data_IF_327234055856
#
_entry.id   IF_327234055856
#
_cell.length_a   1.000
_cell.length_b   1.000
_cell.length_c   1.000
_cell.angle_alpha   90.00
_cell.angle_beta   90.00
_cell.angle_gamma   90.00
#
_symmetry.space_group_name_H-M   'P 1'
#
loop_
_entity.id
_entity.type
_entity.pdbx_description
1 polymer ?
#
# COMPACT_ATOMS: atom_id res chain seq x y z
N UNK A 1 -18.60 -7.40 19.97
CA UNK A 1 -17.36 -7.66 21.12
C UNK A 1 -16.76 -6.17 20.91
N UNK A 2 -15.84 -5.51 21.79
CA UNK A 2 -15.22 -4.60 21.57
C UNK A 2 -13.55 -5.06 21.40
N UNK A 3 -12.84 -4.35 20.92
CA UNK A 3 -11.25 -4.79 20.60
C UNK A 3 -10.41 -3.27 21.25
N UNK A 4 -9.44 -3.72 21.60
CA UNK A 4 -7.98 -2.29 21.19
C UNK A 4 -7.54 -2.38 19.95
N UNK A 5 -6.46 -1.41 19.78
CA UNK A 5 -5.86 -1.54 18.82
C UNK A 5 -4.99 -2.42 19.19
N UNK A 6 -4.21 -2.79 20.14
CA UNK A 6 -3.34 -3.95 20.39
C UNK A 6 -3.35 -5.10 20.05
N UNK A 7 -5.01 -5.46 20.44
CA UNK A 7 -5.37 -6.86 19.92
C UNK A 7 -5.32 -6.72 18.34
N UNK A 8 -5.68 -6.20 17.86
CA UNK A 8 -5.82 -6.55 16.42
C UNK A 8 -4.03 -6.64 15.46
N UNK A 9 -2.99 -5.64 16.52
CA UNK A 9 -1.79 -6.02 16.13
C UNK A 9 -1.35 -7.09 16.54
N UNK A 10 -1.81 -7.52 17.91
CA UNK A 10 -1.40 -9.31 17.84
C UNK A 10 -2.01 -10.09 17.41
N UNK A 11 -3.05 -9.85 16.60
CA UNK A 11 -3.83 -11.17 15.89
C UNK A 11 -2.98 -10.94 14.52
N UNK A 12 -2.37 -9.84 14.00
CA UNK A 12 -1.59 -10.24 12.91
C UNK A 12 -0.18 -10.15 12.88
N UNK A 13 0.36 -9.68 13.83
CA UNK A 13 1.71 -9.91 13.62
C UNK A 13 2.14 -11.13 13.49
N UNK A 14 2.59 -11.88 13.53
CA UNK A 14 3.00 -13.35 12.81
C UNK A 14 2.86 -13.53 11.62
N UNK A 15 1.82 -13.44 11.05
CA UNK A 15 1.22 -13.17 9.78
C UNK A 15 1.89 -12.34 9.11
N UNK A 16 2.26 -11.28 9.66
CA UNK A 16 2.65 -9.65 9.29
C UNK A 16 3.81 -10.08 8.77
N UNK A 17 4.88 -10.93 10.10
CA UNK A 17 5.94 -10.88 9.73
C UNK A 17 6.24 -11.94 8.88
N UNK A 18 5.85 -13.08 8.58
CA UNK A 18 5.94 -14.08 7.26
C UNK A 18 5.71 -13.74 6.39
N UNK A 19 4.82 -12.75 5.79
CA UNK A 19 4.68 -12.23 4.82
C UNK A 19 5.68 -11.10 4.24
N UNK A 20 6.37 -10.05 5.39
CA UNK A 20 7.34 -9.78 4.90
C UNK A 20 8.82 -10.05 4.85
N UNK A 21 8.76 -11.80 4.97
CA UNK A 21 9.84 -12.33 4.93
C UNK A 21 9.29 -12.65 3.67
N UNK A 22 8.34 -12.97 3.06
CA UNK A 22 7.53 -13.29 1.86
C UNK A 22 8.39 -11.95 1.01
N UNK A 23 7.74 -11.15 0.61
CA UNK A 23 7.86 -9.87 -0.04
C UNK A 23 9.57 -9.27 -0.15
N UNK A 24 9.97 -9.64 1.58
CA UNK A 24 11.31 -9.02 1.04
C UNK A 24 12.33 -10.29 0.13
N UNK A 25 12.02 -11.69 0.34
CA UNK A 25 12.40 -12.76 -0.84
C UNK A 25 12.04 -12.36 -2.06
N UNK A 26 11.00 -11.75 -2.68
CA UNK A 26 10.54 -11.46 -3.66
C UNK A 26 11.20 -9.80 -4.39
N UNK A 27 11.65 -9.13 -3.25
CA UNK A 27 11.82 -7.49 -3.53
C UNK A 27 13.82 -7.89 -3.83
N UNK A 28 14.77 -8.56 -3.17
CA UNK A 28 15.80 -8.45 -3.34
C UNK A 28 16.70 -7.56 -3.14
N UNK A 29 16.11 -6.40 -2.72
CA UNK A 29 16.64 -5.07 -3.17
C UNK A 29 16.18 -4.13 -4.72
N UNK A 30 15.73 -5.27 -5.59
CA UNK A 30 14.80 -4.07 -6.06
C UNK A 30 14.12 -2.74 -6.45
N UNK A 31 14.37 -2.10 -7.57
CA UNK A 31 13.75 -0.83 -7.55
C UNK A 31 12.39 -1.28 -7.19
N UNK A 32 11.15 -0.09 -7.37
CA UNK A 32 10.02 -0.21 -7.31
C UNK A 32 9.22 1.20 -7.60
N UNK A 33 8.34 1.09 -8.83
CA UNK A 33 7.13 1.71 -9.27
C UNK A 33 6.30 1.70 -8.66
N UNK A 34 5.17 2.69 -8.32
CA UNK A 34 3.27 2.37 -8.48
C UNK A 34 2.49 3.12 -8.89
N UNK A 35 1.70 2.69 -9.67
CA UNK A 35 0.70 3.30 -10.67
C UNK A 35 -0.71 3.38 -9.85
N UNK A 36 -1.85 4.30 -9.28
CA UNK A 36 -2.70 4.17 -8.87
C UNK A 36 -3.66 3.90 -10.08
N UNK A 37 -3.46 4.61 -10.79
CA UNK A 37 -4.04 5.22 -11.58
C UNK A 37 -4.01 3.66 -12.49
N UNK A 38 -3.30 2.39 -12.77
CA UNK A 38 -3.68 1.06 -13.38
C UNK A 38 -3.28 0.24 -11.66
N UNK A 39 -4.02 0.08 -10.60
CA UNK A 39 -3.64 0.03 -9.88
C UNK A 39 -2.42 -1.17 -9.32
N UNK A 40 -1.20 -1.28 -9.99
CA UNK A 40 0.32 -1.89 -10.01
C UNK A 40 1.11 -1.47 -9.32
N UNK A 41 1.82 -2.05 -8.00
CA UNK A 41 3.01 -2.00 -7.51
C UNK A 41 3.86 -2.69 -8.45
N UNK A 42 4.95 -2.34 -9.04
CA UNK A 42 5.64 -3.33 -9.71
C UNK A 42 7.44 -2.97 -9.23
N UNK A 43 7.72 -4.48 -8.35
CA UNK A 43 8.91 -4.64 -8.32
C UNK A 43 9.85 -5.01 -9.58
N UNK A 44 10.82 -4.58 -9.82
CA UNK A 44 11.88 -3.94 -11.20
C UNK A 44 13.21 -5.25 -11.06
N UNK A 45 12.18 -6.35 -11.00
CA UNK A 45 12.81 -8.01 -10.66
C UNK A 45 13.20 -8.45 -12.25
N UNK A 46 13.66 -9.73 -12.37
CA UNK A 46 13.77 -10.48 -13.87
C UNK A 46 13.43 -11.74 -13.61
N UNK A 47 12.17 -12.19 -13.94
CA UNK A 47 10.72 -11.11 -14.41
C UNK A 47 10.41 -10.29 -13.62
N UNK A 48 9.77 -9.28 -14.20
CA UNK A 48 9.28 -8.12 -12.78
C UNK A 48 7.96 -8.49 -12.19
N UNK A 49 8.41 -8.40 -11.12
CA UNK A 49 6.67 -8.81 -10.20
C UNK A 49 5.88 -7.59 -9.98
N UNK A 50 4.60 -7.82 -10.21
CA UNK A 50 3.57 -6.85 -10.12
C UNK A 50 2.70 -7.43 -9.15
N UNK A 51 2.12 -6.46 -7.89
CA UNK A 51 1.15 -6.90 -7.12
C UNK A 51 0.36 -5.23 -7.17
N UNK A 52 -1.26 -6.28 -6.57
CA UNK A 52 -1.94 -4.52 -6.08
C UNK A 52 -1.75 -3.91 -5.08
N UNK A 53 -2.17 -3.01 -5.46
CA UNK A 53 -1.48 -1.86 -3.98
C UNK A 53 -2.48 -1.37 -3.69
N UNK A 54 -2.75 -1.13 -2.26
CA UNK A 54 -3.97 -0.56 -1.64
C UNK A 54 -3.57 0.43 -0.54
N UNK A 55 -3.51 1.64 -0.44
CA UNK A 55 -2.77 2.54 0.07
C UNK A 55 -3.84 2.72 1.35
N UNK A 56 -2.96 2.77 2.35
CA UNK A 56 -4.15 2.85 3.47
C UNK A 56 -4.06 4.54 4.04
N UNK A 57 -2.86 5.10 4.23
CA UNK A 57 -2.69 6.34 4.60
C UNK A 57 -1.44 6.83 4.20
N UNK A 58 -0.83 8.15 4.86
CA UNK A 58 -0.02 9.12 4.91
C UNK A 58 0.56 9.19 5.85
N UNK A 59 1.71 9.38 6.59
CA UNK A 59 2.06 9.55 7.52
C UNK A 59 3.00 11.11 7.00
N UNK A 60 2.97 12.09 7.22
CA UNK A 60 4.12 13.69 7.61
C UNK A 60 4.49 14.00 8.63
N UNK A 61 6.07 13.79 8.23
CA UNK A 61 6.70 14.28 9.74
C UNK A 61 6.71 15.96 9.91
N UNK A 62 6.49 16.71 8.74
CA UNK A 62 6.42 18.04 8.21
C UNK A 62 5.12 18.35 9.16
N UNK A 63 3.81 17.37 8.63
CA UNK A 63 2.16 17.83 9.61
C UNK A 63 2.28 17.73 10.72
N UNK A 64 2.77 16.65 10.88
CA UNK A 64 3.06 15.95 12.45
C UNK A 64 1.91 15.18 12.74
N UNK A 65 1.05 14.57 11.85
CA UNK A 65 0.17 13.72 11.32
C UNK A 65 -0.24 12.40 10.13
N UNK A 66 -0.86 11.52 10.89
CA UNK A 66 -1.03 10.49 9.76
C UNK A 66 -2.41 10.85 9.31
N UNK A 67 -2.58 10.77 8.57
CA UNK A 67 -4.09 10.78 7.25
C UNK A 67 -4.59 9.78 6.64
N UNK A 68 -5.70 8.86 7.08
CA UNK A 68 -6.12 7.75 5.85
C UNK A 68 -6.38 7.93 5.04
N UNK A 69 -6.43 7.27 3.74
CA UNK A 69 -6.89 7.42 2.18
C UNK A 69 -8.59 7.44 2.10
N UNK A 70 -9.03 7.13 3.06
CA UNK A 70 -10.40 7.48 2.65
C UNK A 70 -10.45 8.88 3.07
N UNK A 71 -9.97 9.66 3.67
CA UNK A 71 -10.16 11.32 3.49
C UNK A 71 -10.00 11.83 2.38
N UNK A 72 -9.53 11.39 1.50
CA UNK A 72 -9.17 11.57 0.14
C UNK A 72 -10.10 11.21 -1.00
N UNK A 73 -11.16 10.55 -0.75
CA UNK A 73 -12.25 9.80 -1.63
C UNK A 73 -12.38 10.46 -2.82
N UNK A 74 -12.51 9.65 -4.00
CA UNK A 74 -12.54 10.36 -5.32
C UNK A 74 -10.93 11.02 -5.52
N UNK A 75 -9.68 11.04 -5.21
CA UNK A 75 -8.67 11.38 -5.81
C UNK A 75 -8.31 10.31 -6.23
N UNK A 76 -8.04 9.16 -5.47
CA UNK A 76 -7.78 7.78 -6.28
C UNK A 76 -8.46 7.02 -6.34
N UNK A 77 -8.52 5.45 -7.46
CA UNK A 77 -9.77 4.65 -7.43
C UNK A 77 -9.89 4.04 -6.31
N UNK A 78 -11.35 3.50 -6.03
CA UNK A 78 -11.63 3.43 -5.45
C UNK A 78 -11.43 1.89 -4.69
N UNK A 79 -10.67 1.16 -6.06
CA UNK A 79 -9.85 -0.15 -5.58
C UNK A 79 -8.97 0.20 -4.42
N UNK A 80 -8.39 1.04 -4.95
CA UNK A 80 -6.86 1.63 -4.41
C UNK A 80 -6.80 2.05 -2.70
N UNK A 81 -7.97 2.52 -2.55
CA UNK A 81 -8.62 2.98 -1.45
C UNK A 81 -9.44 1.88 -0.02
N UNK A 82 -9.55 0.76 -0.99
CA UNK A 82 -10.48 0.02 -0.39
C UNK A 82 -10.67 -0.65 0.64
N UNK A 83 -9.17 -0.78 1.04
CA UNK A 83 -8.53 -1.33 2.43
C UNK A 83 -8.80 -0.83 3.47
N UNK A 84 -8.11 0.91 3.37
CA UNK A 84 -8.62 1.98 3.75
C UNK A 84 -10.33 2.02 4.68
N UNK A 85 -11.15 1.81 3.60
CA UNK A 85 -12.01 1.87 3.84
C UNK A 85 -12.99 0.70 5.02
N UNK A 86 -12.41 -0.21 4.32
CA UNK A 86 -12.61 -1.79 4.98
C UNK A 86 -12.18 -1.33 6.23
N UNK A 87 -10.48 -1.26 6.45
CA UNK A 87 -10.61 -1.12 7.86
C UNK A 87 -10.87 0.18 9.03
N UNK A 88 -11.92 1.43 8.03
CA UNK A 88 -12.73 2.07 8.88
C UNK A 88 -13.98 1.75 9.18
N UNK A 89 -14.62 0.57 8.28
CA UNK A 89 -15.58 -0.03 8.59
C UNK A 89 -15.78 -1.29 9.69
N UNK A 90 -14.15 -1.53 10.36
CA UNK A 90 -14.35 -2.91 10.64
C UNK A 90 -13.71 -2.05 12.80
N UNK A 91 -12.84 -0.89 12.24
CA UNK A 91 -13.09 -0.49 13.24
C UNK A 91 -13.63 0.51 13.95
N UNK A 92 -15.14 1.13 13.38
CA UNK A 92 -16.62 1.46 13.76
C UNK A 92 -16.95 0.78 14.52
N UNK A 93 -17.28 -0.87 13.95
CA UNK A 93 -17.64 -2.05 14.08
C UNK A 93 -17.22 -2.79 15.50
N UNK A 94 -15.82 -2.74 15.46
CA UNK A 94 -14.65 -3.21 16.72
C UNK A 94 -14.69 -2.13 17.90
N UNK A 95 -15.62 -0.92 17.81
CA UNK A 95 -15.01 0.30 18.71
C UNK A 95 -13.60 0.22 18.77
N UNK A 96 -12.90 0.50 17.77
CA UNK A 96 -11.29 0.77 17.77
C UNK A 96 -11.13 2.10 16.96
N UNK A 97 -10.99 3.37 17.75
CA UNK A 97 -11.06 4.76 17.13
C UNK A 97 -9.97 4.78 16.39
N UNK A 98 -8.78 4.36 16.90
CA UNK A 98 -7.69 4.86 16.00
C UNK A 98 -7.50 4.22 14.06
N UNK A 99 -8.50 2.95 14.21
CA UNK A 99 -8.83 3.03 12.62
C UNK A 99 -10.28 3.46 12.30
N UNK A 100 -10.62 4.26 12.62
CA UNK A 100 -11.77 4.89 12.06
C UNK A 100 -12.00 6.58 12.60
N UNK A 101 -10.74 7.48 13.03
CA UNK A 101 -9.97 8.67 13.15
C UNK A 101 -9.62 8.76 12.22
N UNK A 102 -10.18 10.11 11.54
CA UNK A 102 -9.52 10.62 10.06
C UNK A 102 -8.29 11.13 9.98
N UNK A 103 -7.80 11.74 11.03
CA UNK A 103 -6.03 12.08 11.64
C UNK A 103 -6.31 11.89 12.57
N UNK A 104 -4.82 11.40 13.04
CA UNK A 104 -4.37 11.21 14.05
C UNK A 104 -2.67 12.01 14.10
N UNK A 105 -2.39 12.79 15.43
CA UNK A 105 -1.21 12.88 15.95
C UNK A 105 -0.06 11.94 15.49
N UNK A 106 0.82 12.30 14.73
CA UNK A 106 1.95 11.76 14.63
C UNK A 106 2.51 10.87 16.42
N UNK A 107 2.77 9.66 16.39
CA UNK A 107 3.35 9.24 17.54
C UNK A 107 4.63 8.39 16.74
N UNK A 108 5.08 7.85 17.52
CA UNK A 108 6.38 6.77 17.78
C UNK A 108 5.94 5.67 16.99
N UNK A 109 6.26 5.16 15.90
CA UNK A 109 5.63 3.66 15.63
C UNK A 109 4.10 3.50 15.30
N UNK A 110 3.35 5.11 15.13
CA UNK A 110 1.95 5.00 14.73
C UNK A 110 1.41 4.19 13.47
N UNK A 111 2.18 4.99 12.25
CA UNK A 111 1.73 4.24 11.20
C UNK A 111 2.02 2.69 11.25
N UNK A 112 3.33 2.45 11.46
CA UNK A 112 3.63 0.63 11.73
C UNK A 112 1.98 -0.12 12.04
N UNK A 113 2.14 0.85 13.66
CA UNK A 113 0.74 0.15 14.27
C UNK A 113 -0.40 -0.04 13.72
N UNK A 114 -0.96 1.15 13.31
CA UNK A 114 -1.90 1.48 12.64
C UNK A 114 -2.22 0.13 11.32
N UNK A 115 -1.31 0.25 10.30
CA UNK A 115 -0.51 -0.75 9.63
C UNK A 115 -1.02 -2.42 9.68
N UNK A 116 -0.31 -2.48 11.03
CA UNK A 116 -0.36 -3.59 11.74
C UNK A 116 -2.10 -4.29 11.77
N UNK A 117 -2.44 -3.46 12.59
CA UNK A 117 -3.64 -3.62 13.10
C UNK A 117 -4.95 -3.36 11.91
N UNK A 118 -4.52 -2.88 10.51
CA UNK A 118 -5.79 -2.93 9.67
C UNK A 118 -5.55 -4.47 8.82
N UNK A 119 -4.18 -4.78 8.64
CA UNK A 119 -3.78 -6.33 8.32
C UNK A 119 -5.21 -7.19 8.97
N UNK A 120 -4.99 -6.98 9.99
CA UNK A 120 -5.88 -7.96 10.92
C UNK A 120 -7.57 -8.09 10.42
N UNK A 121 -7.95 -6.82 9.57
CA UNK A 121 -8.96 -6.52 9.62
C UNK A 121 -9.70 -6.73 8.17
N UNK A 122 -8.17 -6.62 6.81
CA UNK A 122 -8.81 -6.81 5.82
C UNK A 122 -7.82 -7.88 4.97
N UNK A 123 -7.02 -8.54 5.88
CA UNK A 123 -6.76 -9.61 5.16
C UNK A 123 -5.04 -9.72 4.53
N UNK A 124 -4.64 -8.47 4.04
CA UNK A 124 -3.57 -8.24 3.18
C UNK A 124 -2.63 -8.18 3.91
N UNK A 125 -1.67 -9.21 3.78
CA UNK A 125 -0.59 -8.91 5.49
C UNK A 125 0.80 -8.69 4.76
N UNK A 126 1.31 -8.52 3.71
CA UNK A 126 2.40 -7.78 3.19
C UNK A 126 1.96 -6.01 2.91
N UNK A 127 3.16 -5.35 3.18
CA UNK A 127 3.17 -3.82 3.35
C UNK A 127 4.10 -3.11 3.12
N UNK A 128 4.13 -2.12 2.53
CA UNK A 128 5.31 -1.65 2.15
C UNK A 128 5.54 0.21 2.22
N UNK A 129 6.15 0.86 3.47
CA UNK A 129 6.54 1.85 3.43
C UNK A 129 6.89 3.23 2.43
N UNK A 130 6.47 3.17 1.00
CA UNK A 130 6.73 4.26 -0.15
C UNK A 130 7.44 5.61 0.34
N UNK A 131 7.92 5.58 0.59
CA UNK A 131 8.59 7.32 0.73
C UNK A 131 8.64 8.40 -0.60
N UNK A 132 7.50 9.54 -0.11
CA UNK A 132 6.80 10.26 -1.61
C UNK A 132 7.58 11.06 -1.40
N UNK A 133 8.51 11.62 -0.58
CA UNK A 133 9.39 12.81 -0.68
C UNK A 133 8.93 13.77 0.26
N UNK A 134 9.66 15.01 0.71
CA UNK A 134 9.49 16.05 1.42
C UNK A 134 9.03 14.99 2.72
N UNK A 135 9.30 14.49 3.44
CA UNK A 135 9.03 13.72 4.91
C UNK A 135 7.53 12.92 4.82
N UNK A 136 7.13 12.95 3.80
CA UNK A 136 6.14 12.08 3.25
C UNK A 136 6.23 10.67 3.34
N UNK A 137 5.25 9.96 4.02
CA UNK A 137 5.63 8.13 3.53
C UNK A 137 4.36 7.82 3.37
N UNK A 138 4.16 6.93 2.23
CA UNK A 138 2.69 6.13 1.95
C UNK A 138 3.08 4.97 2.49
N UNK A 139 1.51 4.33 3.15
CA UNK A 139 1.81 2.92 3.83
C UNK A 139 0.76 2.31 2.71
N UNK A 140 1.79 1.17 2.31
CA UNK A 140 0.74 0.24 0.98
C UNK A 140 0.28 -1.08 1.34
N UNK A 141 -0.44 -1.22 1.80
CA UNK A 141 -0.65 -3.04 1.56
C UNK A 141 -0.51 -3.55 0.16
N UNK A 142 0.13 -4.64 -0.10
CA UNK A 142 0.16 -5.51 -1.23
C UNK A 142 -0.33 -6.36 -1.12
N UNK A 143 -0.75 -7.09 -2.27
CA UNK A 143 -1.30 -8.42 -2.45
C UNK A 143 -1.20 -9.08 -4.11
N UNK A 144 -0.76 -10.06 -4.41
CA UNK A 144 -0.62 -11.07 -5.56
C UNK A 144 -0.39 -12.16 -5.38
N UNK A 145 -0.54 -12.98 -6.53
CA UNK A 145 -0.47 -14.86 -6.56
C UNK A 145 1.34 -14.73 -5.72
N UNK A 146 2.48 -13.89 -6.29
CA UNK A 146 3.65 -14.17 -5.79
C UNK A 146 3.71 -14.05 -4.15
N UNK A 147 2.90 -13.53 -3.61
CA UNK A 147 3.19 -13.61 -1.74
C UNK A 147 2.21 -14.85 -1.15
N UNK A 148 1.93 -15.26 -2.17
CA UNK A 148 1.25 -16.59 -1.78
C UNK A 148 2.28 -17.76 -0.56
N UNK A 149 1.73 -17.75 0.30
CA UNK A 149 2.51 -19.17 1.56
C UNK A 149 2.63 -20.18 0.97
N UNK A 150 3.58 -21.10 1.20
CA UNK A 150 3.43 -22.44 0.77
C UNK A 150 2.61 -23.29 1.91
N UNK A 151 2.64 -24.41 1.91
CA UNK A 151 2.02 -24.83 3.29
C UNK A 151 2.96 -24.90 4.80
N UNK A 152 2.66 -24.20 5.94
CA UNK A 152 3.03 -24.25 7.11
C UNK A 152 4.06 -25.28 7.84
N UNK A 153 4.91 -24.65 7.99
CA UNK A 153 6.26 -26.29 8.54
C UNK A 153 6.37 -25.46 9.69
N UNK A 154 6.89 -26.41 10.84
CA UNK A 154 7.22 -26.61 12.14
C UNK A 154 8.49 -25.17 11.66
N UNK A 155 9.39 -25.58 10.89
CA UNK A 155 10.67 -24.47 11.05
C UNK A 155 10.25 -23.42 10.58
N UNK A 156 9.47 -22.75 9.76
CA UNK A 156 8.73 -22.07 9.44
C UNK A 156 8.09 -21.12 10.35
N UNK A 157 6.60 -21.84 11.25
CA UNK A 157 6.29 -21.68 12.47
C UNK A 157 7.44 -20.65 13.23
N UNK A 158 8.62 -21.69 13.67
CA UNK A 158 9.43 -21.23 14.84
C UNK A 158 10.47 -20.21 14.08
N UNK A 159 10.67 -20.05 13.40
CA UNK A 159 11.35 -19.03 12.65
C UNK A 159 10.37 -17.24 12.62
N UNK A 160 9.40 -17.82 12.39
CA UNK A 160 8.67 -16.60 12.55
C UNK A 160 8.29 -16.30 13.79
N UNK A 161 7.70 -17.18 14.48
CA UNK A 161 7.91 -16.33 16.22
C UNK A 161 8.75 -15.81 16.85
N UNK A 162 10.19 -16.24 16.33
CA UNK A 162 11.25 -15.67 16.94
C UNK A 162 11.60 -14.33 16.55
N UNK A 163 11.47 -14.21 15.40
CA UNK A 163 11.73 -12.92 14.54
C UNK A 163 10.54 -12.08 14.92
N UNK A 164 9.26 -12.27 15.05
CA UNK A 164 8.44 -11.47 15.17
C UNK A 164 8.67 -11.03 16.97
N UNK A 165 9.18 -11.49 17.46
CA UNK A 165 9.37 -11.48 19.00
C UNK A 165 10.24 -10.27 19.69
N UNK A 166 10.95 -10.17 18.51
CA UNK A 166 11.96 -9.12 18.50
C UNK A 166 12.10 -7.66 17.78
N UNK A 167 10.89 -7.49 17.64
CA UNK A 167 9.94 -6.12 17.49
C UNK A 167 9.53 -5.74 19.12
N UNK A 168 9.67 -6.36 19.60
CA UNK A 168 8.65 -5.93 20.87
C UNK A 168 6.92 -5.27 20.54
N UNK A 169 6.82 -5.77 19.43
CA UNK A 169 5.29 -5.40 19.12
C UNK A 169 4.38 -6.11 20.05
N UNK A 170 4.33 -7.45 19.86
CA UNK A 170 3.25 -8.19 20.28
C UNK A 170 3.59 -8.36 21.83
N UNK A 171 2.51 -7.99 22.26
CA UNK A 171 1.82 -7.98 24.13
C UNK A 171 1.18 -9.16 24.35
N UNK A 172 0.21 -9.71 23.64
CA UNK A 172 -0.48 -11.04 23.69
C UNK A 172 0.28 -12.05 22.65
N UNK A 173 1.18 -12.93 23.55
CA UNK A 173 1.10 -14.08 22.73
C UNK A 173 0.46 -15.22 22.43
N UNK A 174 -0.75 -15.60 23.32
CA UNK A 174 -1.23 -15.83 23.41
C UNK A 174 -2.45 -16.11 21.83
N UNK A 175 -2.84 -14.51 22.16
CA UNK A 175 -3.87 -14.12 21.24
C UNK A 175 -3.20 -14.24 19.48
N UNK A 176 -1.68 -13.46 19.59
CA UNK A 176 -0.74 -13.94 18.52
C UNK A 176 -0.81 -15.34 17.86
N UNK A 177 -0.22 -16.33 18.69
CA UNK A 177 -0.06 -18.08 18.53
C UNK A 177 -1.25 -18.59 17.66
N UNK A 178 -2.51 -18.09 18.90
CA UNK A 178 -4.06 -18.73 17.78
C UNK A 178 -4.47 -17.77 16.97
N UNK A 179 -4.26 -17.09 16.49
CA UNK A 179 -4.88 -15.93 15.19
C UNK A 179 -3.61 -17.02 14.54
N UNK A 180 -2.37 -17.04 14.67
CA UNK A 180 -1.46 -17.65 12.96
C UNK A 180 -1.80 -18.59 13.14
N UNK A 181 -2.24 -19.74 14.24
CA UNK A 181 -2.54 -20.99 13.97
C UNK A 181 -3.96 -20.97 13.23
N UNK A 182 -4.94 -20.12 13.15
CA UNK A 182 -6.02 -20.16 12.73
C UNK A 182 -6.11 -19.43 11.29
N UNK A 183 -5.37 -18.82 10.93
CA UNK A 183 -4.80 -17.67 9.73
C UNK A 183 -4.04 -18.57 8.47
N UNK A 184 -3.40 -19.70 8.99
CA UNK A 184 -2.22 -20.88 8.23
C UNK A 184 -2.66 -22.25 8.49
N UNK A 185 -4.17 -22.26 8.71
CA UNK A 185 -4.90 -23.74 8.36
C UNK A 185 -4.14 -24.80 9.85
N UNK A 186 -3.43 -24.10 10.64
CA UNK A 186 -3.08 -24.99 11.70
C UNK A 186 -3.81 -25.44 13.12
N UNK A 187 -3.46 -26.12 13.38
CA UNK A 187 -4.72 -26.86 14.88
C UNK A 187 -3.73 -26.22 15.99
N UNK A 188 -4.78 -25.84 16.97
CA UNK A 188 -4.23 -25.52 18.49
C UNK A 188 -5.17 -25.87 19.30
N UNK A 189 -4.16 -26.33 20.35
CA UNK A 189 -5.59 -27.16 21.57
C UNK A 189 -4.46 -26.50 23.03
N UNK A 190 -5.41 -26.09 23.14
CA UNK A 190 -4.95 -25.36 24.66
C UNK A 190 -5.52 -26.37 26.09
N UNK A 191 -4.47 -26.78 26.60
CA UNK A 191 -4.46 -27.36 27.71
C UNK A 191 -5.14 -26.80 29.11
N UNK A 192 -4.61 -25.60 29.29
CA UNK A 192 -4.81 -24.85 29.87
C UNK A 192 -4.59 -22.86 29.55
N UNK A 193 -4.91 -21.78 29.62
CA UNK A 193 -4.33 -20.66 29.68
C UNK A 193 -2.97 -20.41 29.23
N UNK A 194 -2.20 -21.63 30.17
CA UNK A 194 -0.67 -21.23 30.25
C UNK A 194 -0.09 -22.03 29.26
N UNK A 195 -0.68 -23.07 28.48
CA UNK A 195 -0.07 -24.15 27.78
C UNK A 195 -0.69 -24.59 26.68
N UNK A 196 -0.38 -24.20 25.44
CA UNK A 196 -0.71 -25.15 24.24
C UNK A 196 -0.22 -25.96 23.48
N UNK A 197 -0.29 -26.81 22.49
CA UNK A 197 0.16 -27.40 21.45
C UNK A 197 -0.28 -26.85 20.08
N UNK A 198 0.32 -26.96 19.13
CA UNK A 198 0.21 -25.91 17.98
C UNK A 198 0.63 -27.56 17.19
N UNK A 199 -0.21 -28.22 16.34
CA UNK A 199 -0.33 -29.49 15.33
C UNK A 199 -0.15 -28.61 13.78
N UNK A 200 1.07 -28.73 13.25
CA UNK A 200 1.04 -27.95 11.84
C UNK A 200 0.89 -29.48 10.86
N UNK A 201 1.74 -29.17 9.29
CA UNK A 201 1.91 -30.91 8.54
C UNK A 201 3.18 -31.62 8.84
N UNK A 202 3.85 -31.09 9.71
CA UNK A 202 5.49 -31.92 9.81
C UNK A 202 5.81 -32.41 10.80
N UNK A 203 4.93 -31.83 12.08
CA UNK A 203 4.94 -31.92 13.26
C UNK A 203 4.36 -31.54 14.24
N UNK A 204 4.94 -30.75 15.39
CA UNK A 204 3.66 -30.32 16.19
C UNK A 204 5.30 -29.74 17.16
N UNK A 205 4.53 -28.57 18.32
CA UNK A 205 5.29 -27.62 19.00
C UNK A 205 4.22 -27.27 20.25
N UNK A 206 4.96 -27.55 21.53
CA UNK A 206 4.07 -26.99 22.68
C UNK A 206 4.81 -25.83 23.52
N UNK A 207 3.83 -24.92 23.45
CA UNK A 207 4.37 -23.53 23.74
C UNK A 207 3.72 -23.38 25.56
N UNK A 208 4.38 -22.60 26.08
CA UNK A 208 4.56 -22.01 27.70
C UNK A 208 4.21 -21.09 27.60
N UNK A 209 3.21 -20.06 28.26
CA UNK A 209 2.91 -18.84 28.48
C UNK A 209 3.05 -18.37 29.81
N UNK A 210 3.77 -17.36 30.71
CA UNK A 210 3.66 -16.81 31.70
C UNK A 210 3.55 -15.02 30.87
N UNK A 211 2.48 -14.70 32.43
CA UNK A 211 2.28 -13.26 31.53
C UNK A 211 1.57 -12.82 30.13
N UNK A 212 0.76 -13.94 29.65
CA UNK A 212 0.42 -13.62 27.59
C UNK A 212 1.75 -13.41 27.11
N UNK A 213 3.02 -13.71 27.61
CA UNK A 213 4.13 -13.87 27.11
C UNK A 213 4.91 -15.85 26.53
N UNK A 214 5.48 -16.05 25.71
CA UNK A 214 5.97 -17.44 25.31
C UNK A 214 7.30 -17.20 26.32
N UNK A 215 7.13 -18.31 27.14
CA UNK A 215 8.06 -18.87 27.96
C UNK A 215 8.89 -19.74 28.24
N UNK A 216 8.58 -20.12 27.17
CA UNK A 216 8.93 -21.97 26.95
C UNK A 216 8.22 -22.52 25.47
N UNK A 217 9.73 -23.50 24.60
CA UNK A 217 8.74 -24.22 23.59
C UNK A 217 9.54 -25.74 23.18
N UNK A 218 8.43 -26.58 22.94
CA UNK A 218 9.58 -28.15 23.07
C UNK A 218 8.78 -28.69 21.56
N UNK A 219 9.48 -29.63 21.00
CA UNK A 219 8.76 -30.34 20.28
C UNK A 219 7.50 -31.09 21.08
N UNK A 220 6.67 -31.58 20.32
CA UNK A 220 5.40 -32.20 20.74
C UNK A 220 4.57 -32.95 20.10
N UNK A 221 3.96 -34.33 20.60
CA UNK A 221 3.29 -34.91 19.35
C UNK A 221 2.29 -34.91 18.29
N UNK A 222 1.67 -34.25 16.84
CA UNK A 222 0.74 -34.19 16.53
C UNK A 222 -0.18 -34.51 17.16
N UNK A 223 -1.46 -33.87 18.08
CA UNK A 223 -2.84 -34.29 18.11
C UNK A 223 -3.69 -34.61 17.01
N UNK A 224 -3.71 -33.74 16.44
CA UNK A 224 -4.56 -34.52 15.16
C UNK A 224 -3.70 -34.62 13.89
N UNK A 225 -4.64 -35.92 12.82
CA UNK A 225 -4.09 -36.05 11.61
C UNK A 225 -4.34 -35.10 10.84
N UNK A 226 -3.85 -35.50 9.51
CA UNK A 226 -3.69 -34.22 8.38
C UNK A 226 -5.11 -33.77 7.58
N UNK A 227 -6.52 -35.31 7.40
CA UNK A 227 -7.89 -34.60 7.59
C UNK A 227 -8.71 -33.35 7.99
N UNK A 228 -8.04 -33.57 9.72
CA UNK A 228 -8.85 -32.05 10.00
C UNK A 228 -7.85 -31.12 9.55
N UNK A 229 -6.29 -31.18 9.86
CA UNK A 229 -5.46 -30.03 9.07
C UNK A 229 -5.88 -29.41 7.80
N UNK A 230 -6.73 -30.48 6.69
CA UNK A 230 -6.95 -29.64 5.10
C UNK A 230 -8.39 -28.97 5.60
N UNK A 231 -9.12 -29.66 6.70
CA UNK A 231 -10.13 -28.70 7.11
C UNK A 231 -9.78 -27.31 7.18
N UNK A 232 -9.45 -27.45 8.77
CA UNK A 232 -8.97 -26.19 8.85
C UNK A 232 -7.96 -24.92 8.04
N UNK A 233 -7.31 -25.62 6.78
CA UNK A 233 -6.67 -25.02 6.03
C UNK A 233 -7.64 -24.67 5.19
N UNK A 234 -9.14 -25.31 4.29
CA UNK A 234 -10.14 -24.89 4.06
C UNK A 234 -10.85 -23.90 4.25
N UNK A 235 -11.16 -23.71 6.04
CA UNK A 235 -11.75 -22.31 6.61
C UNK A 235 -10.74 -21.00 6.60
N UNK A 236 -9.45 -21.24 6.61
CA UNK A 236 -8.48 -20.17 6.67
C UNK A 236 -9.01 -19.43 5.18
N UNK A 237 -8.63 -20.65 3.96
CA UNK A 237 -8.88 -19.97 3.06
C UNK A 237 -10.37 -19.46 2.99
N UNK A 238 -11.37 -19.75 3.44
CA UNK A 238 -12.55 -19.51 3.63
C UNK A 238 -12.83 -17.85 3.89
N UNK A 239 -12.06 -17.97 5.44
CA UNK A 239 -12.09 -16.85 5.95
C UNK A 239 -11.07 -15.40 4.81
N UNK A 240 -10.39 -15.94 4.30
CA UNK A 240 -9.40 -14.90 3.49
C UNK A 240 -10.27 -14.82 2.44
N UNK A 241 -11.58 -15.26 1.39
CA UNK A 241 -12.47 -15.11 0.73
C UNK A 241 -13.45 -14.12 1.46
N UNK A 242 -13.68 -14.59 2.59
CA UNK A 242 -15.03 -13.04 3.19
C UNK A 242 -14.01 -12.00 3.09
N UNK A 243 -12.96 -12.33 3.83
CA UNK A 243 -12.25 -10.46 3.49
C UNK A 243 -12.23 -9.76 2.52
N UNK A 244 -11.79 -10.92 1.40
CA UNK A 244 -11.71 -10.26 0.09
C UNK A 244 -13.15 -9.25 -0.13
N UNK A 245 -14.33 -10.27 0.18
CA UNK A 245 -15.83 -9.75 -0.55
C UNK A 245 -16.11 -8.76 0.73
N UNK A 246 -15.39 -8.62 1.78
CA UNK A 246 -15.73 -7.24 2.33
C UNK A 246 -15.24 -6.16 1.83
N UNK A 247 -13.87 -6.19 1.35
CA UNK A 247 -13.32 -5.10 0.71
C UNK A 247 -13.69 -4.88 -0.23
N UNK A 248 -14.61 -5.82 -1.08
CA UNK A 248 -15.04 -5.61 -2.25
C UNK A 248 -16.89 -4.29 -1.94
N UNK A 249 -17.07 -5.14 -1.27
CA UNK A 249 -18.03 -3.97 -0.38
C UNK A 249 -17.45 -2.46 -0.26
N UNK A 250 -16.66 -2.17 0.63
CA UNK A 250 -15.49 -1.48 0.99
C UNK A 250 -15.37 -0.49 -0.74
N UNK A 251 -14.94 -1.31 -1.55
CA UNK A 251 -14.67 -0.63 -2.48
C UNK A 251 -15.77 0.06 -3.29
N UNK A 252 -17.24 -0.65 -3.31
CA UNK A 252 -18.44 -0.18 -3.54
C UNK A 252 -19.24 1.06 -2.66
N UNK A 253 -18.68 1.25 -1.17
CA UNK A 253 -19.04 2.41 -0.31
C UNK A 253 -18.49 3.24 -0.57
N UNK A 254 -16.49 3.26 -1.30
CA UNK A 254 -16.02 4.28 -1.46
C UNK A 254 -16.39 5.17 -2.54
N UNK A 255 -16.83 4.38 -3.54
CA UNK A 255 -17.40 4.72 -4.49
C UNK A 255 -18.69 5.43 -4.42
N UNK A 256 -19.70 5.49 -3.44
CA UNK A 256 -21.00 6.15 -3.22
C UNK A 256 -20.72 7.10 -2.49
N UNK A 257 -19.60 7.41 -1.53
CA UNK A 257 -19.14 8.04 -0.73
C UNK A 257 -18.62 9.53 -1.53
N UNK A 258 -17.64 9.07 -2.86
CA UNK A 258 -16.80 9.74 -3.11
C UNK A 258 -18.17 10.24 -4.35
N UNK A 259 -19.09 9.79 -4.50
CA UNK A 259 -20.04 10.55 -5.66
C UNK A 259 -21.29 11.10 -4.84
N UNK A 260 -21.12 11.68 -3.67
CA UNK A 260 -21.67 12.16 -3.29
C UNK A 260 -21.77 13.96 -3.34
N UNK A 261 -22.74 14.21 -3.42
CA UNK A 261 -22.73 15.64 -3.53
C UNK A 261 -22.20 16.18 -2.09
N UNK A 262 -20.94 16.93 -2.63
CA UNK A 262 -20.59 18.16 -1.12
C UNK A 262 -21.73 18.39 -1.13
N UNK A 263 -22.64 18.17 0.60
CA UNK A 263 -23.75 18.81 0.91
C UNK A 263 -23.21 20.42 1.00
N UNK A 264 -23.52 21.60 0.07
CA UNK A 264 -22.68 22.72 0.37
C UNK A 264 -22.87 22.93 2.45
N UNK A 265 -21.88 23.04 2.72
CA UNK A 265 -21.99 23.58 4.58
C UNK A 265 -23.13 25.10 4.59
N UNK A 266 -24.03 24.76 5.42
CA UNK A 266 -24.97 25.68 5.56
C UNK A 266 -24.56 27.21 5.67
N UNK A 267 -25.13 27.32 4.56
CA UNK A 267 -24.37 28.68 4.13
C UNK A 267 -24.90 29.40 5.70
N UNK A 268 -23.57 30.10 6.21
CA UNK A 268 -24.08 30.59 7.15
C UNK A 268 -24.95 31.80 7.02
N UNK A 269 -25.94 31.60 7.50
CA UNK A 269 -27.42 32.44 7.59
C UNK A 269 -26.39 34.03 7.47
N UNK A 270 -26.86 35.14 7.13
CA UNK A 270 -26.59 36.33 6.81
C UNK A 270 -26.58 36.84 8.66
N UNK A 271 -25.90 37.01 9.07
CA UNK A 271 -25.63 37.66 10.95
C UNK A 271 -26.03 39.37 10.09
N UNK A 272 -27.11 39.45 10.75
CA UNK A 272 -27.73 40.62 10.90
C UNK A 272 -26.62 41.56 11.53
N UNK A 273 -26.95 42.87 10.54
CA UNK A 273 -25.31 43.95 10.15
C UNK A 273 -25.27 44.75 11.86
N UNK A 274 -25.84 44.15 12.64
CA UNK A 274 -26.02 45.13 14.23
C UNK A 274 -25.45 44.64 15.31
N UNK A 275 -24.20 43.84 14.97
CA UNK A 275 -23.29 43.40 16.23
C UNK A 275 -21.92 43.71 15.74
N UNK A 276 -22.05 45.05 14.94
CA UNK A 276 -20.23 45.76 14.80
C UNK A 276 -20.54 47.15 15.78
N UNK A 277 -20.00 46.57 17.42
CA UNK A 277 -19.43 47.65 17.92
C UNK A 277 -19.48 47.05 19.67
N UNK A 278 -18.67 46.34 19.91
CA UNK A 278 -17.69 45.97 21.04
C UNK A 278 -16.56 45.44 21.17
N UNK A 279 -15.68 46.49 21.55
CA UNK A 279 -14.43 46.19 22.21
C UNK A 279 -13.51 45.39 21.81
N UNK A 280 -12.75 45.05 20.67
CA UNK A 280 -11.66 44.49 21.15
C UNK A 280 -10.28 45.60 21.59
N UNK A 281 -10.17 45.47 22.96
CA UNK A 281 -8.94 45.92 23.88
C UNK A 281 -7.61 44.92 23.32
N UNK A 282 -6.40 45.62 23.15
CA UNK A 282 -5.45 44.34 22.81
C UNK A 282 -4.82 44.00 23.82
N UNK A 283 -4.64 42.85 24.36
CA UNK A 283 -3.60 42.23 25.51
C UNK A 283 -2.13 42.15 25.32
N UNK A 284 -1.45 43.36 26.36
CA UNK A 284 0.21 43.72 26.02
C UNK A 284 0.92 42.58 26.36
N UNK A 285 1.92 42.22 25.38
CA UNK A 285 2.76 40.79 25.54
C UNK A 285 4.03 41.68 26.52
N UNK A 286 4.39 41.07 27.22
CA UNK A 286 5.68 41.80 28.15
C UNK A 286 7.19 41.21 27.73
N UNK A 287 7.96 42.55 27.20
CA UNK A 287 9.10 42.67 26.71
C UNK A 287 9.70 41.42 27.31
N UNK A 288 10.84 40.63 26.34
CA UNK A 288 11.96 39.75 26.36
C UNK A 288 12.81 40.61 26.71
N UNK A 289 13.54 40.50 27.62
CA UNK A 289 14.91 41.15 27.94
C UNK A 289 16.00 40.55 27.29
N UNK A 290 16.72 41.72 26.64
CA UNK A 290 18.35 41.28 25.83
C UNK A 290 18.92 40.92 26.99
N UNK A 291 19.60 39.36 26.24
CA UNK A 291 21.20 39.10 27.29
C UNK A 291 22.18 38.65 26.75
N UNK A 292 23.07 39.53 26.88
CA UNK A 292 24.36 39.90 26.71
C UNK A 292 25.41 39.06 25.97
N UNK A 293 25.79 39.38 25.06
CA UNK A 293 26.71 38.37 23.91
C UNK A 293 28.07 38.58 24.76
N UNK A 294 28.90 37.06 25.41
CA UNK A 294 30.27 37.27 25.81
C UNK A 294 30.82 36.21 24.86
N UNK A 295 31.88 37.09 24.30
CA UNK A 295 32.74 36.32 23.42
C UNK A 295 34.21 35.61 24.20
N UNK A 296 34.53 34.80 23.18
CA UNK A 296 36.12 34.68 23.73
C UNK A 296 36.97 34.90 22.31
N UNK A 297 38.20 35.57 22.07
CA UNK A 297 39.27 35.99 21.41
C UNK A 297 40.39 34.59 21.12
N UNK A 298 40.60 34.79 19.74
CA UNK A 298 41.72 34.59 19.24
C UNK A 298 42.71 33.47 19.34
N UNK A 299 42.76 32.44 18.38
CA UNK A 299 44.09 31.88 17.95
C UNK A 299 43.82 31.87 16.23
N UNK A 300 45.19 32.10 16.20
CA UNK A 300 45.49 32.97 14.69
C UNK A 300 45.37 31.46 13.19
N UNK A 301 46.17 31.72 12.14
CA UNK A 301 45.29 30.91 10.98
C UNK A 301 46.32 29.66 10.45
N UNK A 302 46.07 28.26 9.99
CA UNK A 302 46.73 27.98 9.07
C UNK A 302 46.40 27.09 7.85
N UNK A 303 47.32 27.52 6.83
CA UNK A 303 47.18 27.66 5.34
C UNK A 303 46.19 26.88 5.16
N UNK A 304 45.74 27.67 3.83
CA UNK A 304 45.02 26.51 2.26
C UNK A 304 46.15 25.56 1.93
N UNK A 305 45.51 24.22 1.36
CA UNK A 305 46.42 23.59 0.53
C UNK A 305 45.16 22.89 0.33
N UNK A 306 45.21 23.63 -1.58
CA UNK A 306 44.06 23.08 -2.41
C UNK A 306 45.23 21.71 -2.76
N UNK A 307 43.99 20.35 -3.54
CA UNK A 307 44.46 19.62 -4.71
C UNK A 307 43.93 18.16 -3.97
N UNK A 308 44.22 17.24 -4.92
CA UNK A 308 42.29 17.36 -5.25
C UNK A 308 41.69 15.67 -5.06
N UNK A 309 39.96 16.05 -5.55
CA UNK A 309 39.73 15.11 -5.18
C UNK A 309 39.63 14.00 -6.40
N UNK A 310 39.64 12.65 -5.53
CA UNK A 310 40.09 11.63 -6.02
C UNK A 310 38.97 10.83 -6.02
N UNK A 311 38.22 11.04 -7.08
CA UNK A 311 36.83 9.91 -7.14
C UNK A 311 36.87 8.48 -7.16
N UNK A 312 35.98 8.32 -5.51
CA UNK A 312 35.62 7.02 -5.32
C UNK A 312 34.19 7.03 -5.50
N UNK A 313 34.20 6.22 -6.58
CA UNK A 313 32.68 5.64 -7.10
C UNK A 313 32.09 4.70 -5.70
N UNK A 314 30.65 5.51 -5.55
CA UNK A 314 29.65 4.80 -4.21
C UNK A 314 29.42 3.23 -5.00
N UNK A 315 30.28 2.39 -4.15
CA UNK A 315 29.79 1.06 -3.90
C UNK A 315 28.42 0.97 -3.86
N UNK A 316 27.20 0.09 -4.31
CA UNK A 316 26.66 0.05 -3.84
C UNK A 316 26.34 -1.36 -2.59
N UNK A 317 26.26 -0.42 -1.53
CA UNK A 317 26.63 -0.71 -0.16
C UNK A 317 24.48 -1.93 -0.06
N UNK A 318 25.59 -3.28 0.16
CA UNK A 318 24.21 -4.34 0.31
C UNK A 318 23.32 -3.71 1.89
N UNK A 319 22.35 -4.37 1.66
CA UNK A 319 20.73 -4.57 2.69
C UNK A 319 22.07 -5.32 3.88
N UNK A 320 21.72 -4.91 4.87
CA UNK A 320 22.36 -5.45 6.13
C UNK A 320 21.45 -6.80 6.68
N UNK A 321 22.04 -7.75 6.18
CA UNK A 321 20.91 -9.14 6.17
C UNK A 321 20.74 -9.37 7.66
N UNK A 322 20.85 -8.59 8.62
CA UNK A 322 20.81 -9.06 10.26
C UNK A 322 19.77 -8.08 10.38
N UNK A 323 18.68 -7.84 10.16
CA UNK A 323 17.78 -6.77 10.49
C UNK A 323 16.41 -7.21 9.91
N UNK A 324 15.28 -7.65 10.99
CA UNK A 324 14.00 -7.99 10.78
C UNK A 324 13.51 -7.48 9.25
N UNK A 325 12.87 -8.27 8.75
CA UNK A 325 12.31 -7.74 7.29
C UNK A 325 10.70 -6.64 8.17
N UNK A 326 10.10 -6.63 8.95
CA UNK A 326 9.03 -5.77 9.36
C UNK A 326 9.98 -3.96 10.04
N UNK A 327 10.86 -3.46 9.78
CA UNK A 327 11.16 -2.28 9.94
C UNK A 327 10.41 -1.14 9.79
N UNK A 328 10.42 -0.24 10.33
CA UNK A 328 10.24 1.66 10.50
C UNK A 328 11.39 1.76 9.24
N UNK A 329 10.33 2.62 8.55
CA UNK A 329 11.87 2.92 6.83
C UNK A 329 12.89 3.75 7.13
N UNK A 330 13.96 3.31 7.69
CA UNK A 330 15.41 3.93 7.77
C UNK A 330 15.19 5.06 7.41
N UNK A 331 16.06 6.05 8.15
CA UNK A 331 16.51 7.10 7.59
C UNK A 331 17.92 7.61 6.67
N UNK A 332 17.83 6.58 6.15
CA UNK A 332 18.46 6.09 4.52
C UNK A 332 17.70 7.30 3.96
N UNK A 333 18.27 8.00 2.98
CA UNK A 333 17.94 8.41 1.88
C UNK A 333 18.14 7.38 0.48
N UNK A 334 16.59 6.76 0.60
CA UNK A 334 16.18 5.76 -0.46
C UNK A 334 15.76 6.72 -1.63
N UNK A 335 16.18 6.53 -2.81
CA UNK A 335 15.81 7.73 -3.78
C UNK A 335 13.40 7.70 -3.81
N UNK A 336 13.15 8.43 -4.08
CA UNK A 336 11.73 8.05 -4.10
C UNK A 336 11.37 6.91 -5.42
N UNK A 337 10.71 5.93 -5.42
CA UNK A 337 9.88 5.44 -6.40
C UNK A 337 9.38 6.05 -7.54
N UNK A 338 9.25 6.29 -8.47
CA UNK A 338 8.27 7.07 -9.01
C UNK A 338 6.85 6.66 -8.80
N UNK A 339 5.91 7.45 -8.66
CA UNK A 339 4.27 7.46 -8.33
C UNK A 339 3.54 8.03 -9.30
N UNK A 340 3.04 6.91 -10.04
CA UNK A 340 2.05 7.77 -10.86
C UNK A 340 0.88 7.39 -10.60
N UNK A 341 0.05 8.97 -10.78
CA UNK A 341 -1.25 8.90 -11.07
C UNK A 341 -1.96 9.69 -12.31
N UNK A 342 -2.39 8.50 -13.14
CA UNK A 342 -3.16 9.38 -14.90
C UNK A 342 -4.42 9.83 -14.52
N UNK A 343 -4.62 10.98 -14.45
CA UNK A 343 -5.60 11.70 -14.51
C UNK A 343 -6.80 11.49 -15.17
N UNK A 344 -7.57 10.39 -15.56
CA UNK A 344 -8.38 10.72 -16.89
C UNK A 344 -9.09 11.81 -16.90
N UNK A 345 -8.61 12.47 -18.08
CA UNK A 345 -9.50 13.80 -18.85
C UNK A 345 -10.73 13.32 -19.15
N UNK A 346 -11.33 13.86 -18.16
CA UNK A 346 -12.95 14.01 -18.26
C UNK A 346 -13.63 13.78 -19.26
N UNK A 347 -14.83 13.64 -20.04
CA UNK A 347 -15.15 13.77 -21.16
C UNK A 347 -14.78 15.37 -21.52
N UNK A 348 -14.84 16.03 -22.80
CA UNK A 348 -14.87 17.21 -22.67
C UNK A 348 -16.49 17.17 -22.93
N UNK A 349 -17.09 18.96 -22.51
CA UNK A 349 -18.04 19.44 -22.68
C UNK A 349 -18.72 19.29 -23.99
N UNK A 350 -19.38 18.39 -24.55
CA UNK A 350 -20.00 18.47 -25.77
C UNK A 350 -20.43 19.80 -26.10
N UNK A 351 -20.25 20.87 -26.63
CA UNK A 351 -20.82 21.99 -26.74
C UNK A 351 -21.43 21.55 -27.63
N UNK A 352 -22.86 22.17 -27.76
CA UNK A 352 -24.15 21.47 -28.62
C UNK A 352 -23.63 22.26 -30.28
N UNK A 353 -23.52 21.93 -31.08
CA UNK A 353 -23.84 22.43 -32.56
C UNK A 353 -25.22 23.80 -32.75
N UNK A 354 -24.13 25.01 -32.95
CA UNK A 354 -25.06 25.56 -33.52
C UNK A 354 -25.66 25.16 -34.37
N UNK A 355 -27.14 24.98 -34.34
CA UNK A 355 -28.13 25.10 -35.38
C UNK A 355 -28.05 25.97 -36.09
N UNK A 356 -27.27 25.84 -37.39
CA UNK A 356 -27.44 26.36 -39.15
C UNK A 356 -28.71 26.29 -39.50
N UNK A 357 -29.58 27.51 -40.15
CA UNK A 357 -31.03 27.42 -40.45
C UNK A 357 -30.82 26.65 -42.23
N UNK A 358 -31.68 25.56 -41.87
CA UNK A 358 -32.28 25.17 -43.54
C UNK A 358 -32.91 25.56 -44.67
N UNK A 359 -32.69 25.76 -45.41
CA UNK A 359 -33.04 25.93 -46.60
C UNK A 359 -34.16 25.47 -47.34
N UNK A 360 -34.95 25.10 -47.84
CA UNK A 360 -35.32 23.90 -48.70
C UNK A 360 -35.19 23.90 -49.85
N UNK A 361 -36.06 22.26 -50.52
CA UNK A 361 -36.34 22.17 -51.92
C UNK A 361 -35.34 21.41 -52.79
N UNK A 362 -35.10 20.42 -53.59
CA UNK A 362 -36.55 19.48 -54.07
C UNK A 362 -36.38 18.30 -54.20
N UNK A 363 -37.40 17.73 -53.96
CA UNK A 363 -38.44 16.36 -54.78
C UNK A 363 -38.18 15.94 -55.88
N UNK A 364 -37.14 14.41 -56.26
CA UNK A 364 -37.18 13.73 -57.61
C UNK A 364 -37.12 12.32 -57.06
N UNK A 365 -38.33 11.57 -57.49
CA UNK A 365 -38.59 10.34 -57.57
C UNK A 365 -37.95 9.16 -58.63
N UNK A 366 -37.60 8.13 -58.74
CA UNK A 366 -36.85 7.39 -59.26
C UNK A 366 -37.41 6.52 -60.27
N UNK A 367 -36.41 6.00 -60.73
CA UNK A 367 -36.50 4.57 -61.46
C UNK A 367 -35.40 3.93 -62.71
N UNK A 368 -34.97 2.31 -63.15
CA UNK A 368 -35.01 1.20 -62.58
C UNK A 368 -33.72 -0.05 -62.03
N UNK A 369 -34.02 -0.92 -61.93
CA UNK A 369 -33.26 -1.91 -61.87
C UNK A 369 -32.37 -2.76 -62.75
N UNK A 370 -31.42 -3.26 -62.80
CA UNK A 370 -31.57 -4.71 -63.67
C UNK A 370 -30.50 -5.66 -62.76
N UNK A 371 -31.00 -7.02 -62.73
CA UNK A 371 -30.67 -8.26 -61.63
C UNK A 371 -29.28 -8.82 -62.59
N UNK A 372 -28.12 -9.43 -61.59
CA UNK A 372 -28.67 -11.26 -61.39
C UNK A 372 -26.77 -11.18 -61.08
N UNK A 373 -26.69 -12.30 -61.10
CA UNK A 373 -27.07 -13.82 -60.37
C UNK A 373 -26.13 -14.40 -58.95
N UNK A 374 -26.74 -15.19 -58.42
CA UNK A 374 -25.95 -15.80 -57.61
C UNK A 374 -25.05 -17.26 -58.17
N UNK A 375 -23.82 -17.15 -57.52
CA UNK A 375 -23.89 -18.87 -57.88
C UNK A 375 -22.52 -18.99 -56.37
N UNK A 376 -23.15 -19.94 -55.33
CA UNK A 376 -22.66 -20.73 -54.92
C UNK A 376 -21.56 -22.37 -55.33
N UNK A 377 -20.32 -22.18 -54.90
CA UNK A 377 -19.88 -23.71 -54.37
C UNK A 377 -18.42 -24.00 -53.87
N UNK A 378 -17.66 -24.33 -53.19
CA UNK A 378 -17.07 -24.91 -52.52
C UNK A 378 -15.79 -25.85 -52.90
N UNK A 379 -15.20 -26.17 -52.04
CA UNK A 379 -13.88 -26.95 -51.22
C UNK A 379 -12.97 -27.10 -52.08
N UNK A 380 -11.88 -27.12 -51.28
CA UNK A 380 -10.42 -28.02 -50.81
C UNK A 380 -9.39 -27.57 -51.19
N UNK A 381 -8.84 -27.40 -49.72
CA UNK A 381 -7.50 -27.57 -49.95
C UNK A 381 -6.93 -28.65 -50.07
N UNK A 382 -5.20 -29.41 -49.81
CA UNK A 382 -3.94 -28.47 -48.79
C UNK A 382 -2.80 -28.59 -50.32
N UNK A 383 -1.70 -27.51 -49.58
CA UNK A 383 -0.56 -27.77 -50.60
C UNK A 383 0.40 -27.12 -50.30
N UNK A 384 1.63 -27.02 -49.24
CA UNK A 384 2.59 -26.65 -48.95
C UNK A 384 4.22 -27.74 -49.62
N UNK A 385 5.44 -27.60 -49.94
CA UNK A 385 5.57 -26.38 -49.90
C UNK A 385 6.75 -25.57 -50.77
N UNK A 386 7.23 -24.57 -51.14
CA UNK A 386 8.50 -24.46 -51.94
C UNK A 386 9.31 -23.01 -51.59
N UNK A 387 10.06 -22.85 -51.64
CA UNK A 387 11.55 -21.76 -51.48
C UNK A 387 11.32 -20.82 -52.32
N UNK A 388 11.68 -19.48 -51.77
CA UNK A 388 13.26 -18.95 -52.83
C UNK A 388 13.16 -17.07 -52.39
N UNK A 389 14.08 -16.95 -51.64
CA UNK A 389 14.94 -16.08 -51.96
C UNK A 389 14.69 -14.66 -52.05
N UNK A 390 14.87 -13.64 -51.32
CA UNK A 390 15.52 -12.36 -51.66
C UNK A 390 16.10 -11.65 -50.47
N UNK A 391 17.24 -11.22 -50.19
CA UNK A 391 17.82 -10.13 -49.28
C UNK A 391 17.99 -9.18 -49.88
N UNK A 392 17.75 -7.65 -49.61
CA UNK A 392 19.24 -7.23 -49.21
C UNK A 392 19.24 -6.23 -48.24
N UNK A 393 20.61 -6.10 -47.86
CA UNK A 393 21.50 -5.53 -46.92
C UNK A 393 21.11 -4.14 -47.43
N UNK A 394 21.20 -2.88 -46.11
CA UNK A 394 21.40 -2.09 -46.29
C UNK A 394 21.98 -1.30 -45.14
N UNK A 395 23.29 -1.22 -44.40
CA UNK A 395 24.12 -0.65 -43.29
C UNK A 395 24.10 0.62 -42.97
N UNK A 396 23.94 1.00 -42.20
CA UNK A 396 24.09 2.83 -41.45
C UNK A 396 24.15 3.19 -40.32
N UNK A 397 24.96 3.56 -39.67
CA UNK A 397 25.94 3.70 -38.18
C UNK A 397 24.89 5.30 -37.71
N UNK A 398 24.36 4.58 -36.01
CA UNK A 398 24.84 5.58 -35.07
C UNK A 398 24.72 6.79 -35.45
N UNK A 399 24.65 7.81 -34.07
CA UNK A 399 23.84 7.79 -32.73
C UNK A 399 23.01 8.92 -32.24
N UNK A 400 22.10 8.66 -31.73
CA UNK A 400 20.91 9.81 -31.18
C UNK A 400 21.17 10.13 -29.31
N UNK A 401 21.53 11.41 -29.84
CA UNK A 401 21.69 12.38 -27.98
C UNK A 401 21.21 11.69 -27.25
N UNK A 402 21.71 11.69 -25.63
CA UNK A 402 21.05 11.79 -24.20
C UNK A 402 20.72 13.41 -23.74
N UNK A 403 19.11 13.27 -24.03
CA UNK A 403 18.23 14.77 -23.55
C UNK A 403 18.59 14.40 -21.88
N UNK A 404 19.48 15.18 -21.34
CA UNK A 404 18.87 15.38 -20.07
C UNK A 404 17.92 15.63 -19.48
N UNK A 405 16.68 14.93 -19.29
CA UNK A 405 15.30 15.58 -18.65
C UNK A 405 16.00 16.56 -17.26
N UNK A 406 15.31 17.56 -17.28
CA UNK A 406 15.23 18.44 -16.17
C UNK A 406 14.17 17.60 -14.52
N UNK A 407 14.89 17.68 -13.81
CA UNK A 407 14.44 17.46 -12.29
C UNK A 407 13.13 18.08 -11.97
N UNK A 408 12.02 17.28 -12.41
CA UNK A 408 10.48 17.55 -12.31
C UNK A 408 10.79 17.66 -10.31
N UNK A 409 10.67 18.57 -9.97
CA UNK A 409 9.78 18.48 -8.01
C UNK A 409 8.64 17.57 -7.97
N UNK A 410 9.34 16.58 -7.08
CA UNK A 410 8.61 15.50 -6.33
C UNK A 410 6.57 15.62 -6.26
N UNK A 411 5.81 14.93 -7.08
CA UNK A 411 4.62 14.95 -7.23
C UNK A 411 3.78 15.21 -5.96
N UNK A 412 4.32 14.75 -4.84
CA UNK A 412 4.02 14.73 -3.62
C UNK A 412 3.90 16.29 -3.09
N UNK A 413 4.72 16.87 -3.36
CA UNK A 413 5.02 18.46 -2.40
C UNK A 413 3.56 18.93 -3.06
N UNK A 414 2.87 19.21 -4.61
CA UNK A 414 2.00 19.33 -4.73
C UNK A 414 0.71 19.05 -4.04
N UNK A 415 0.78 17.79 -3.34
CA UNK A 415 -1.06 17.47 -2.94
C UNK A 415 -0.40 17.46 -1.57
N UNK A 416 0.20 17.28 -0.90
CA UNK A 416 0.91 17.20 0.54
C UNK A 416 1.14 18.41 1.33
N UNK A 417 0.99 19.91 0.03
CA UNK A 417 1.21 21.17 0.73
C UNK A 417 2.65 21.24 1.37
N UNK A 418 4.01 20.74 0.64
CA UNK A 418 4.90 21.65 1.03
C UNK A 418 5.92 22.55 0.05
#
# INVERSE_FOLDING_TARGET
MTKTLQDLIDESIFISTEYQARLAELTQGAEWDVDFSAPAFTLQTDPPVSLTPYLLGTESTSRGSWIWSWQELGHFPDTVVSAAVQAREAGRRLGVEELSTDELPVADGLARRLTLAAKAVTGVYAHYPAGAGGGVTAWLLLEGPELELPELTVERMMRVIAEALTTDTAVDHNLAVDSYAKLRGAHIEWDTEATCVVTVRDGAQRFWFDDHQISGVEPAEPTVGPDVLADLAADARARAVALREDRAAAESAAAREASRPQAAAPEAAPVPADARQEESEPLEVPDFVETEHVAPEHAAPVRENEQPRETAEPVAAAADGDLPFDQEPSDRDVRPGRVSTTVVPGPEPVRPAAEEPREPVAERIPEPAAEREVEREVVAGPGVPGSAEAEPVVEGEEPAEEEQGERKKGFFSRFFGL
#
